data_IF_854283260064
#
_entry.id   IF_854283260064
#
_cell.length_a   1.000
_cell.length_b   1.000
_cell.length_c   1.000
_cell.angle_alpha   90.00
_cell.angle_beta   90.00
_cell.angle_gamma   90.00
#
_symmetry.space_group_name_H-M   'P 1'
#
loop_
_entity.id
_entity.type
_entity.pdbx_description
1 polymer ?
#
# COMPACT_ATOMS: atom_id res chain seq x y z
N UNK A 1 14.40 10.05 -3.05
CA UNK A 1 14.78 8.61 -1.98
C UNK A 1 15.62 7.67 -2.87
N UNK A 2 15.36 7.84 -4.16
CA UNK A 2 15.80 6.36 -4.96
C UNK A 2 17.41 6.91 -5.13
N UNK A 3 18.14 7.98 -5.19
CA UNK A 3 19.46 8.45 -5.01
C UNK A 3 20.15 8.43 -3.75
N UNK A 4 19.52 8.60 -2.77
CA UNK A 4 19.76 8.01 -0.83
C UNK A 4 19.98 7.06 -0.98
N UNK A 5 19.19 5.84 -1.29
CA UNK A 5 18.96 4.77 -1.44
C UNK A 5 20.36 3.82 -1.80
N UNK A 6 19.96 4.27 -3.19
CA UNK A 6 21.66 3.97 -4.46
C UNK A 6 22.59 4.19 -3.34
N UNK A 7 23.44 5.23 -2.79
CA UNK A 7 24.11 5.44 -2.46
C UNK A 7 24.81 5.27 -1.27
N UNK A 8 23.97 4.92 -0.38
CA UNK A 8 23.84 5.08 1.13
C UNK A 8 24.93 3.70 1.33
N UNK A 9 25.19 2.71 0.41
CA UNK A 9 25.49 1.71 1.25
C UNK A 9 27.44 1.88 0.48
N UNK A 10 27.87 2.63 -0.28
CA UNK A 10 28.94 3.83 -0.14
C UNK A 10 29.21 4.88 0.06
N UNK A 11 28.19 5.68 1.11
CA UNK A 11 28.09 6.56 1.43
C UNK A 11 27.79 6.74 2.64
N UNK A 12 27.04 6.15 3.25
CA UNK A 12 25.71 6.45 4.36
C UNK A 12 25.11 7.04 4.54
N UNK A 13 23.67 7.08 5.10
CA UNK A 13 22.84 8.06 4.74
C UNK A 13 22.67 9.55 5.26
N UNK A 14 23.78 9.94 6.24
CA UNK A 14 23.45 11.32 7.32
C UNK A 14 24.78 12.15 6.27
N UNK A 15 25.82 11.51 5.10
CA UNK A 15 26.55 12.35 4.83
C UNK A 15 25.93 12.86 3.33
N UNK A 16 25.20 11.84 3.10
CA UNK A 16 24.27 12.30 1.47
C UNK A 16 23.13 13.17 2.07
N UNK A 17 22.52 12.97 3.48
CA UNK A 17 21.47 13.58 3.71
C UNK A 17 22.19 15.63 4.39
N UNK A 18 23.45 15.71 4.59
CA UNK A 18 23.88 16.31 4.78
C UNK A 18 24.64 17.31 3.04
N UNK A 19 24.94 16.84 2.40
CA UNK A 19 25.53 17.33 0.99
C UNK A 19 24.14 17.93 0.77
N UNK A 20 22.53 17.41 0.76
CA UNK A 20 21.48 17.81 0.13
C UNK A 20 20.37 18.57 1.09
N UNK A 21 21.80 19.19 2.40
CA UNK A 21 21.37 20.14 3.49
C UNK A 21 20.42 22.17 2.80
N UNK A 22 21.31 22.36 2.26
CA UNK A 22 21.12 23.65 1.25
C UNK A 22 20.60 23.18 -0.29
N UNK A 23 20.39 22.27 -0.89
CA UNK A 23 19.64 22.44 -1.91
C UNK A 23 18.34 22.33 -1.85
N UNK A 24 17.17 22.06 -3.09
CA UNK A 24 15.93 21.51 -3.21
C UNK A 24 15.26 20.02 -2.74
N UNK A 25 16.57 19.94 -2.70
CA UNK A 25 16.29 18.00 -2.01
C UNK A 25 16.50 18.07 -1.06
N UNK A 26 16.80 19.39 0.15
CA UNK A 26 16.75 18.60 1.59
C UNK A 26 15.92 17.81 2.18
N UNK A 27 16.19 16.64 2.79
CA UNK A 27 15.71 15.47 3.38
C UNK A 27 16.17 15.27 4.58
N UNK A 28 15.26 15.06 6.07
CA UNK A 28 16.26 14.83 6.98
C UNK A 28 16.62 13.12 7.42
N UNK A 29 17.73 13.25 7.72
CA UNK A 29 17.96 11.40 8.25
C UNK A 29 17.31 10.39 8.57
N UNK A 30 16.33 11.16 9.38
CA UNK A 30 15.31 10.24 10.40
C UNK A 30 14.45 9.65 8.82
N UNK A 31 14.09 10.53 8.06
CA UNK A 31 13.07 10.54 6.98
C UNK A 31 13.73 9.30 6.37
N UNK A 32 14.75 9.64 5.82
CA UNK A 32 15.49 8.27 4.63
C UNK A 32 15.56 6.99 5.56
N UNK A 33 15.59 7.10 6.75
CA UNK A 33 16.31 6.09 8.01
C UNK A 33 14.63 5.27 8.03
N UNK A 34 13.55 5.81 7.81
CA UNK A 34 12.12 5.70 8.37
C UNK A 34 11.91 5.48 7.22
N UNK A 35 11.97 5.67 5.47
CA UNK A 35 11.42 4.87 4.66
C UNK A 35 12.33 3.95 4.26
N UNK A 36 13.89 3.62 4.10
CA UNK A 36 14.75 2.33 3.93
C UNK A 36 14.73 1.58 5.16
N UNK A 37 13.96 1.51 5.71
CA UNK A 37 13.52 0.62 6.84
C UNK A 37 13.26 -0.89 6.64
N UNK A 38 13.65 -2.00 6.68
CA UNK A 38 13.16 -3.03 5.95
C UNK A 38 12.01 -3.56 7.00
N UNK A 39 11.86 -3.00 8.21
CA UNK A 39 10.86 -3.36 9.26
C UNK A 39 9.83 -2.61 9.00
N UNK A 40 9.51 -2.08 7.44
CA UNK A 40 8.35 -1.54 7.21
C UNK A 40 7.28 -2.47 7.36
N UNK A 41 6.88 -3.11 9.00
CA UNK A 41 5.59 -3.59 8.73
C UNK A 41 4.26 -3.10 8.28
N UNK A 42 3.62 -3.74 7.34
CA UNK A 42 2.10 -3.04 6.56
C UNK A 42 1.41 -3.06 7.98
N UNK A 43 0.90 -2.40 7.77
CA UNK A 43 -0.32 -2.17 8.84
C UNK A 43 -1.32 -3.29 8.92
N UNK A 44 -1.71 -4.37 9.98
CA UNK A 44 -2.56 -5.64 9.38
C UNK A 44 -3.43 -5.18 8.65
N UNK A 45 -4.58 -3.96 8.95
CA UNK A 45 -5.19 -3.08 8.28
C UNK A 45 -4.82 -3.45 6.61
N UNK A 46 -3.76 -2.93 6.18
CA UNK A 46 -3.33 -3.09 4.38
C UNK A 46 -3.16 -4.60 4.27
N UNK A 47 -2.65 -5.56 5.26
CA UNK A 47 -2.28 -6.20 4.44
C UNK A 47 -3.95 -7.35 4.20
N UNK A 48 -4.69 -7.20 5.56
CA UNK A 48 -5.88 -7.63 5.11
C UNK A 48 -6.99 -6.86 4.17
N UNK A 49 -6.72 -5.44 3.72
CA UNK A 49 -7.53 -4.73 2.50
C UNK A 49 -6.62 -5.15 1.47
N UNK A 50 -5.27 -5.84 1.25
CA UNK A 50 -4.90 -6.02 -0.14
C UNK A 50 -5.25 -7.55 -0.19
N UNK A 51 -5.52 -8.24 0.48
CA UNK A 51 -6.45 -10.11 0.74
C UNK A 51 -7.80 -9.32 0.67
N UNK A 52 -8.27 -8.94 0.93
CA UNK A 52 -9.83 -8.62 0.39
C UNK A 52 -9.88 -8.08 -0.99
N UNK A 53 -9.22 -6.86 -1.40
CA UNK A 53 -9.24 -6.66 -2.71
C UNK A 53 -9.02 -7.65 -3.93
N UNK A 54 -7.96 -8.66 -3.67
CA UNK A 54 -7.75 -9.86 -4.36
C UNK A 54 -9.69 -10.45 -4.66
N UNK A 55 -9.84 -10.95 -3.92
CA UNK A 55 -11.48 -11.43 -3.74
C UNK A 55 -12.51 -10.64 -4.35
N UNK A 56 -12.54 -9.09 -4.25
CA UNK A 56 -13.58 -8.58 -4.55
C UNK A 56 -12.72 -8.01 -6.10
N UNK A 57 -11.92 -8.28 -6.67
CA UNK A 57 -11.38 -8.47 -8.28
C UNK A 57 -12.00 -9.46 -8.73
N UNK A 58 -11.69 -10.18 -8.48
CA UNK A 58 -11.82 -12.21 -8.41
C UNK A 58 -13.83 -11.76 -8.92
N UNK A 59 -14.89 -11.38 -7.77
CA UNK A 59 -15.75 -11.80 -7.83
C UNK A 59 -16.18 -10.82 -8.98
N UNK A 60 -15.24 -9.16 -9.15
CA UNK A 60 -15.98 -8.32 -10.13
C UNK A 60 -15.59 -9.51 -11.65
N UNK A 61 -14.37 -9.85 -11.44
CA UNK A 61 -14.11 -10.52 -12.82
C UNK A 61 -14.89 -11.23 -13.51
N UNK A 62 -15.39 -12.56 -12.76
CA UNK A 62 -15.95 -13.28 -12.64
C UNK A 62 -17.80 -13.12 -13.31
N UNK A 63 -18.12 -11.82 -12.59
CA UNK A 63 -19.05 -11.33 -13.20
C UNK A 63 -19.14 -10.37 -13.93
N UNK A 64 -18.15 -10.03 -15.25
CA UNK A 64 -17.56 -9.66 -15.85
C UNK A 64 -17.52 -8.00 -15.74
N UNK A 65 -16.96 -7.67 -14.53
CA UNK A 65 -17.56 -6.13 -14.44
C UNK A 65 -18.81 -5.45 -14.36
N UNK A 66 -20.00 -6.14 -14.12
CA UNK A 66 -20.94 -5.85 -13.82
C UNK A 66 -21.59 -5.61 -12.44
N UNK A 67 -20.45 -5.99 -11.52
CA UNK A 67 -21.22 -6.36 -9.94
C UNK A 67 -20.33 -5.21 -9.73
N UNK A 68 -21.49 -4.40 -9.04
CA UNK A 68 -20.84 -3.03 -8.18
C UNK A 68 -21.05 -3.72 -6.85
N UNK A 69 -20.53 -2.65 -6.07
CA UNK A 69 -20.24 -2.92 -4.13
C UNK A 69 -21.20 -3.87 -3.62
N UNK A 70 -22.51 -3.61 -4.07
CA UNK A 70 -23.80 -4.63 -3.33
C UNK A 70 -23.49 -5.69 -3.78
N UNK A 71 -23.52 -6.25 -5.21
CA UNK A 71 -23.70 -7.75 -5.77
C UNK A 71 -22.11 -8.29 -5.61
N UNK A 72 -21.10 -7.41 -5.30
CA UNK A 72 -20.03 -7.97 -4.67
C UNK A 72 -19.80 -8.45 -3.37
N UNK A 73 -20.24 -7.97 -2.57
CA UNK A 73 -20.27 -8.42 -1.21
C UNK A 73 -21.58 -9.21 -1.19
N UNK A 74 -22.54 -9.58 -1.77
CA UNK A 74 -23.34 -10.48 -1.77
C UNK A 74 -22.66 -11.93 -2.34
N UNK A 75 -21.86 -11.58 -3.26
CA UNK A 75 -21.00 -12.57 -3.65
C UNK A 75 -20.34 -13.30 -3.06
N UNK A 76 -19.46 -12.22 -2.22
CA UNK A 76 -18.10 -13.17 -1.16
C UNK A 76 -19.03 -13.27 -0.06
N UNK A 77 -20.03 -13.37 0.56
CA UNK A 77 -21.04 -14.09 1.65
C UNK A 77 -21.12 -15.35 0.98
N UNK A 78 -21.48 -15.16 -0.31
CA UNK A 78 -22.19 -16.76 -0.95
C UNK A 78 -21.20 -18.22 -0.86
N UNK A 79 -19.68 -16.95 -0.99
CA UNK A 79 -18.60 -18.17 -0.91
C UNK A 79 -18.28 -17.78 0.66
N UNK A 80 -18.63 -17.73 1.46
CA UNK A 80 -18.39 -17.75 2.79
C UNK A 80 -17.53 -16.50 3.61
N UNK A 81 -16.83 -15.45 2.70
CA UNK A 81 -15.98 -14.92 3.07
C UNK A 81 -16.80 -13.61 3.60
N UNK A 82 -16.51 -13.47 5.14
CA UNK A 82 -16.92 -11.98 6.30
C UNK A 82 -16.59 -11.43 5.92
N UNK A 83 -17.39 -10.41 5.48
CA UNK A 83 -16.62 -8.60 4.87
C UNK A 83 -18.05 -7.78 5.16
N UNK A 84 -17.62 -6.70 6.04
CA UNK A 84 -18.67 -5.91 6.07
C UNK A 84 -19.26 -5.08 4.55
N UNK A 85 -19.57 -4.84 4.48
CA UNK A 85 -20.05 -4.26 3.49
C UNK A 85 -19.59 -2.70 3.21
N UNK A 86 -19.59 -1.63 3.97
CA UNK A 86 -18.72 -0.88 3.62
C UNK A 86 -16.91 -0.40 3.64
N UNK A 87 -16.54 -1.98 3.92
CA UNK A 87 -15.40 -2.18 3.34
C UNK A 87 -15.10 -2.58 2.03
N UNK A 88 -15.77 -3.18 1.79
CA UNK A 88 -16.42 -3.42 0.26
C UNK A 88 -16.37 -2.67 -0.84
N UNK A 89 -17.38 -1.37 -0.39
CA UNK A 89 -17.81 -0.57 -1.05
C UNK A 89 -16.45 0.68 -0.73
N UNK A 90 -15.59 0.96 0.07
CA UNK A 90 -14.41 1.69 0.58
C UNK A 90 -13.28 1.18 -0.61
N UNK A 91 -13.20 -0.65 -0.58
CA UNK A 91 -11.99 -0.74 -1.50
C UNK A 91 -12.24 -0.61 -2.89
N UNK A 92 -13.42 -1.09 -3.26
CA UNK A 92 -13.68 -0.74 -4.70
C UNK A 92 -13.75 0.81 -5.23
N UNK A 93 -13.81 1.76 -4.02
CA UNK A 93 -13.63 3.14 -4.52
C UNK A 93 -12.40 3.20 -4.64
N UNK A 94 -11.29 2.63 -4.05
CA UNK A 94 -9.79 2.67 -3.69
C UNK A 94 -8.93 2.45 -5.04
N UNK A 95 -9.45 1.62 -5.87
CA UNK A 95 -9.48 0.86 -6.95
C UNK A 95 -9.38 1.54 -8.25
#
# INVERSE_FOLDING_TARGET
MEFVAASRDEHGVDPICAALRDTAAQIAPSTVRAHLSPQKTEAPRTVRDREMLGEIRTVHADNLGVYGARKVHAELRRKDIDVARCTVERLMKAT
#
